data_IF_936001755138
#
_entry.id   IF_936001755138
#
_cell.length_a   1.000
_cell.length_b   1.000
_cell.length_c   1.000
_cell.angle_alpha   90.00
_cell.angle_beta   90.00
_cell.angle_gamma   90.00
#
_symmetry.space_group_name_H-M   'P 1'
#
loop_
_entity.id
_entity.type
_entity.pdbx_description
1 polymer ?
#
# COMPACT_ATOMS: atom_id res chain seq x y z
N UNK A 1 45.56 17.47 -7.45
CA UNK A 1 44.92 16.93 -8.47
C UNK A 1 43.93 16.95 -8.51
N UNK A 2 43.45 18.26 -9.37
CA UNK A 2 41.54 18.49 -9.28
C UNK A 2 41.23 17.33 -10.35
N UNK A 3 39.78 16.99 -9.87
CA UNK A 3 38.95 16.48 -10.83
C UNK A 3 37.76 17.40 -11.47
N UNK A 4 37.19 17.73 -12.48
CA UNK A 4 36.71 18.66 -13.07
C UNK A 4 35.02 18.09 -13.12
N UNK A 5 34.37 19.18 -12.62
CA UNK A 5 32.87 18.90 -12.25
C UNK A 5 32.09 18.96 -13.58
N UNK A 6 31.36 17.83 -13.40
CA UNK A 6 30.36 17.69 -14.82
C UNK A 6 28.86 18.27 -14.67
N UNK A 7 28.91 19.50 -14.65
CA UNK A 7 27.46 20.02 -14.89
C UNK A 7 28.36 21.40 -16.39
N UNK A 8 28.15 20.65 -17.69
CA UNK A 8 28.47 21.63 -18.74
C UNK A 8 28.13 20.32 -20.04
N UNK A 9 27.06 19.97 -19.92
CA UNK A 9 26.29 19.66 -21.72
C UNK A 9 24.86 19.63 -21.11
N UNK A 10 24.16 20.87 -21.04
CA UNK A 10 22.89 21.04 -21.52
C UNK A 10 22.93 22.51 -22.16
N UNK A 11 23.09 22.91 -23.40
CA UNK A 11 22.72 23.43 -24.35
C UNK A 11 22.79 23.49 -25.58
N UNK A 12 21.92 24.18 -26.14
CA UNK A 12 20.81 24.22 -27.65
C UNK A 12 20.80 22.78 -28.12
N UNK A 13 19.18 22.84 -28.53
CA UNK A 13 18.83 22.51 -29.42
C UNK A 13 17.90 23.80 -29.90
N UNK A 14 18.09 24.61 -31.12
CA UNK A 14 17.34 25.54 -31.39
C UNK A 14 15.93 25.04 -32.13
N UNK A 15 14.82 25.69 -32.11
CA UNK A 15 13.47 26.27 -32.78
C UNK A 15 13.78 26.34 -34.26
N UNK A 16 13.18 25.48 -35.06
CA UNK A 16 13.35 26.35 -36.35
C UNK A 16 11.21 26.04 -36.85
N UNK A 17 11.20 27.52 -37.04
CA UNK A 17 9.84 27.34 -37.45
C UNK A 17 9.52 27.43 -38.76
N UNK A 18 8.55 25.88 -39.35
CA UNK A 18 8.54 26.02 -40.91
C UNK A 18 6.62 26.35 -40.58
N UNK A 19 6.68 28.00 -40.96
CA UNK A 19 5.49 28.30 -41.76
C UNK A 19 4.47 27.52 -43.14
N UNK A 20 3.90 26.72 -43.09
CA UNK A 20 3.00 26.61 -44.35
C UNK A 20 1.62 26.65 -44.19
N UNK A 21 1.37 27.96 -44.80
CA UNK A 21 0.09 28.39 -45.29
C UNK A 21 -0.27 27.47 -46.49
N UNK A 22 -1.68 26.45 -46.18
CA UNK A 22 -2.41 26.34 -47.65
C UNK A 22 -3.81 26.36 -47.35
N UNK A 23 -4.25 27.36 -47.99
CA UNK A 23 -5.73 27.24 -48.80
C UNK A 23 -6.73 26.71 -48.08
N UNK A 24 -7.81 26.78 -48.22
CA UNK A 24 -9.18 26.16 -47.66
C UNK A 24 -10.00 26.15 -48.60
N UNK A 25 -10.74 24.76 -49.09
CA UNK A 25 -11.93 24.90 -49.72
C UNK A 25 -13.00 24.74 -48.39
N UNK A 26 -14.23 25.30 -48.56
CA UNK A 26 -15.06 25.30 -48.08
C UNK A 26 -16.17 24.01 -48.56
N UNK A 27 -16.83 23.27 -47.42
CA UNK A 27 -17.44 22.02 -48.32
C UNK A 27 -18.43 22.03 -46.93
N UNK A 28 -19.58 22.26 -47.72
CA UNK A 28 -21.06 22.15 -47.11
C UNK A 28 -21.31 20.66 -46.22
N UNK A 29 -22.10 20.71 -45.16
CA UNK A 29 -23.12 20.05 -44.84
C UNK A 29 -22.53 18.64 -44.14
N UNK A 30 -22.66 18.41 -43.07
CA UNK A 30 -22.54 16.80 -42.58
C UNK A 30 -22.35 17.08 -40.93
N UNK A 31 -23.82 17.69 -40.18
CA UNK A 31 -23.83 17.38 -38.60
C UNK A 31 -23.64 16.06 -38.50
N UNK A 32 -22.74 15.65 -38.05
CA UNK A 32 -22.95 14.60 -37.19
C UNK A 32 -22.91 14.92 -35.91
N UNK A 33 -23.91 14.11 -35.37
CA UNK A 33 -24.08 13.85 -33.81
C UNK A 33 -23.39 13.08 -33.52
N UNK A 34 -22.28 13.44 -32.88
CA UNK A 34 -21.33 13.04 -31.75
C UNK A 34 -21.54 12.38 -30.60
N UNK A 35 -22.17 11.24 -31.05
CA UNK A 35 -22.80 10.33 -29.54
C UNK A 35 -21.24 10.79 -28.65
N UNK A 36 -21.38 10.74 -27.63
CA UNK A 36 -20.63 10.63 -26.20
C UNK A 36 -20.42 9.30 -26.06
N UNK A 37 -18.97 8.64 -26.69
CA UNK A 37 -18.33 7.36 -26.00
C UNK A 37 -18.20 7.44 -24.72
N UNK A 38 -19.28 6.72 -24.09
CA UNK A 38 -19.50 6.31 -22.57
C UNK A 38 -18.11 5.35 -22.53
N UNK A 39 -17.13 6.08 -21.97
CA UNK A 39 -15.73 5.52 -21.42
C UNK A 39 -16.58 4.61 -20.52
N UNK A 40 -15.72 2.97 -20.68
CA UNK A 40 -15.88 1.94 -20.10
C UNK A 40 -15.44 2.55 -18.39
N UNK A 41 -16.47 2.47 -17.57
CA UNK A 41 -16.14 2.42 -16.11
C UNK A 41 -14.59 1.67 -15.75
N UNK A 42 -13.95 2.29 -15.58
CA UNK A 42 -12.91 1.55 -14.93
C UNK A 42 -13.37 1.12 -13.48
N UNK A 43 -13.87 -0.19 -13.35
CA UNK A 43 -14.11 -0.90 -12.31
C UNK A 43 -12.24 -0.49 -11.89
N UNK A 44 -12.13 -0.27 -10.51
CA UNK A 44 -11.00 -0.05 -9.64
C UNK A 44 -10.87 -1.30 -9.58
N UNK A 45 -10.12 -1.90 -9.36
CA UNK A 45 -9.60 -3.54 -9.43
C UNK A 45 -8.95 -3.14 -7.36
N UNK A 46 -10.18 -3.85 -7.36
CA UNK A 46 -9.60 -4.03 -6.11
C UNK A 46 -8.46 -4.74 -5.53
N UNK A 47 -7.57 -3.73 -4.85
CA UNK A 47 -6.53 -4.03 -4.24
C UNK A 47 -6.28 -4.69 -3.65
N UNK A 48 -5.73 -6.18 -3.74
CA UNK A 48 -5.54 -7.71 -2.91
C UNK A 48 -4.25 -7.64 -2.43
N UNK A 49 -3.92 -7.74 -1.52
CA UNK A 49 -2.70 -8.28 -0.50
C UNK A 49 -2.12 -9.76 -1.57
N UNK A 50 -0.84 -9.75 -1.87
CA UNK A 50 -0.32 -10.44 -3.04
C UNK A 50 0.74 -11.61 -1.72
N UNK A 51 -0.10 -13.19 -2.22
CA UNK A 51 1.38 -14.05 -1.64
C UNK A 51 2.92 -13.39 -1.85
N UNK A 52 3.68 -13.92 -1.11
CA UNK A 52 5.31 -14.36 -1.62
C UNK A 52 5.84 -13.97 -0.03
N UNK A 53 7.09 -13.16 -0.22
CA UNK A 53 8.38 -12.52 0.76
C UNK A 53 8.21 -11.63 0.98
N UNK A 54 7.59 -11.27 2.30
CA UNK A 54 7.41 -10.07 2.69
C UNK A 54 8.42 -9.44 4.11
N UNK A 55 8.75 -8.46 4.11
CA UNK A 55 9.07 -7.38 5.49
C UNK A 55 8.34 -6.48 5.55
N UNK A 56 7.43 -6.77 7.38
CA UNK A 56 6.96 -6.11 8.14
C UNK A 56 8.10 -5.46 9.36
N UNK A 57 7.59 -4.42 9.67
CA UNK A 57 7.68 -3.26 10.76
C UNK A 57 6.71 -3.25 11.65
N UNK A 58 7.00 -3.57 12.66
CA UNK A 58 6.04 -2.74 14.14
C UNK A 58 6.74 -1.96 14.71
N UNK A 59 6.19 -0.86 15.03
CA UNK A 59 6.81 0.15 15.86
C UNK A 59 5.84 0.43 17.25
N UNK A 60 6.11 0.39 18.28
CA UNK A 60 5.19 0.68 19.74
C UNK A 60 6.22 1.10 20.91
N UNK A 61 6.05 2.07 21.61
CA UNK A 61 6.28 2.93 22.53
C UNK A 61 7.95 3.01 22.49
N UNK A 62 8.02 2.82 21.38
CA UNK A 62 9.41 3.83 20.42
C UNK A 62 10.41 2.78 20.17
N UNK A 63 9.98 2.01 20.34
CA UNK A 63 10.37 -0.13 19.62
C UNK A 63 10.31 -0.33 18.62
N UNK A 64 11.00 -0.64 17.88
CA UNK A 64 10.96 -0.72 15.98
C UNK A 64 11.39 -2.52 16.34
N UNK A 65 10.51 -3.08 15.39
CA UNK A 65 11.05 -4.36 15.01
C UNK A 65 10.56 -4.86 13.71
N UNK A 66 11.52 -5.34 12.89
CA UNK A 66 11.39 -6.23 11.88
C UNK A 66 11.61 -7.57 11.57
N UNK A 67 10.66 -7.87 11.02
CA UNK A 67 10.59 -9.24 10.74
C UNK A 67 10.63 -9.07 9.05
N UNK A 68 11.24 -10.61 8.17
CA UNK A 68 10.89 -11.04 7.03
C UNK A 68 10.18 -12.08 7.00
N UNK A 69 9.02 -12.22 6.16
CA UNK A 69 8.50 -13.76 6.29
C UNK A 69 7.58 -14.07 5.35
N UNK A 70 7.83 -15.28 4.91
CA UNK A 70 6.92 -15.98 3.87
C UNK A 70 5.45 -16.05 4.23
N UNK A 71 4.76 -15.53 2.75
CA UNK A 71 3.05 -15.51 3.31
C UNK A 71 2.33 -16.30 2.06
N UNK A 72 1.89 -17.62 2.34
CA UNK A 72 1.08 -18.55 1.41
C UNK A 72 -0.18 -17.39 1.27
N UNK A 73 -0.95 -18.20 0.28
CA UNK A 73 -1.80 -17.82 -0.19
C UNK A 73 -2.95 -18.17 0.70
N UNK A 74 -2.84 -19.01 1.67
CA UNK A 74 -3.87 -18.91 2.70
C UNK A 74 -3.53 -18.55 4.10
N UNK A 75 -2.83 -17.81 3.82
CA UNK A 75 -2.44 -17.15 4.81
C UNK A 75 -2.31 -15.57 5.40
N UNK A 76 -2.58 -15.40 3.69
CA UNK A 76 -3.06 -13.87 3.31
C UNK A 76 -4.24 -13.04 4.39
N UNK A 77 -5.26 -13.57 4.68
CA UNK A 77 -6.23 -13.21 5.31
C UNK A 77 -5.83 -12.81 6.77
N UNK A 78 -4.90 -14.26 7.45
CA UNK A 78 -4.33 -14.33 8.67
C UNK A 78 -3.61 -13.08 8.81
N UNK A 79 -2.30 -12.61 7.55
CA UNK A 79 -1.10 -11.29 7.85
C UNK A 79 -2.30 -10.48 7.71
N UNK A 80 -2.80 -10.15 6.72
CA UNK A 80 -3.02 -8.90 6.48
C UNK A 80 -4.38 -8.36 7.20
N UNK A 81 -5.61 -9.61 7.72
CA UNK A 81 -6.84 -9.27 7.93
C UNK A 81 -6.70 -9.98 9.63
N UNK A 82 -5.90 -10.25 10.22
CA UNK A 82 -5.51 -10.90 11.52
C UNK A 82 -4.76 -9.98 12.37
N UNK A 83 -3.78 -9.44 11.40
CA UNK A 83 -2.65 -8.39 12.29
C UNK A 83 -1.74 -9.65 13.63
N UNK A 84 -1.80 -10.71 13.74
CA UNK A 84 -1.83 -11.26 14.53
C UNK A 84 0.15 -11.41 14.45
N UNK A 85 0.91 -11.44 15.71
CA UNK A 85 2.08 -11.97 15.44
C UNK A 85 2.54 -12.84 16.63
N UNK A 86 3.81 -13.41 16.42
CA UNK A 86 4.11 -14.61 17.09
C UNK A 86 3.78 -14.63 18.77
N UNK A 87 4.07 -13.46 19.33
CA UNK A 87 3.52 -13.16 20.32
C UNK A 87 2.23 -12.51 21.07
N UNK A 88 1.27 -12.27 19.96
CA UNK A 88 -0.08 -11.62 19.99
C UNK A 88 -0.87 -12.46 19.49
N UNK A 89 -2.26 -12.76 19.48
CA UNK A 89 -3.49 -13.15 19.13
C UNK A 89 -4.27 -12.49 19.32
N UNK A 90 -5.03 -11.75 17.79
CA UNK A 90 -5.93 -10.88 17.67
C UNK A 90 -7.07 -10.84 16.98
N UNK A 91 -8.13 -10.62 17.48
CA UNK A 91 -9.28 -11.14 17.25
C UNK A 91 -10.01 -9.46 17.18
N UNK A 92 -10.56 -9.48 15.47
CA UNK A 92 -10.83 -7.97 15.15
C UNK A 92 -12.68 -8.49 14.76
N UNK A 93 -13.43 -7.82 15.60
CA UNK A 93 -14.97 -8.07 15.20
C UNK A 93 -15.08 -6.53 14.29
N UNK A 94 -14.71 -5.92 14.52
CA UNK A 94 -14.74 -4.37 13.15
C UNK A 94 -13.74 -4.72 12.46
N UNK A 95 -14.55 -5.43 11.26
CA UNK A 95 -13.29 -5.56 10.11
C UNK A 95 -13.59 -4.82 8.87
N UNK A 96 -13.34 -3.61 8.45
CA UNK A 96 -13.82 -2.94 6.97
C UNK A 96 -12.55 -2.84 6.27
N UNK A 97 -12.48 -3.73 5.30
CA UNK A 97 -10.85 -3.44 3.83
C UNK A 97 -12.23 -3.32 2.39
N UNK A 98 -11.33 -2.29 2.02
CA UNK A 98 -12.09 -2.01 0.93
C UNK A 98 -11.53 -0.74 0.24
N UNK A 99 -11.37 -0.92 -1.14
CA UNK A 99 -10.52 0.73 -1.82
C UNK A 99 -9.37 1.06 -1.36
N UNK A 100 -8.78 0.22 -1.10
CA UNK A 100 -7.16 0.06 -0.64
C UNK A 100 -6.85 0.65 0.51
N UNK A 101 -8.16 0.91 1.60
CA UNK A 101 -8.28 0.83 2.76
C UNK A 101 -8.63 -0.32 4.04
N UNK A 102 -8.41 -0.07 5.24
CA UNK A 102 -8.73 -0.83 6.10
C UNK A 102 -8.56 -0.50 7.97
N UNK A 103 -9.28 -1.12 8.57
CA UNK A 103 -9.53 -0.59 9.54
C UNK A 103 -9.53 -1.76 10.47
N UNK A 104 -9.34 -2.00 11.76
CA UNK A 104 -9.39 -2.96 12.57
C UNK A 104 -9.55 -2.98 13.51
N UNK A 105 -10.70 -3.50 14.41
CA UNK A 105 -10.65 -2.46 16.00
C UNK A 105 -11.31 -4.54 16.36
N UNK A 106 -10.22 -4.27 17.74
CA UNK A 106 -10.28 -6.11 18.19
C UNK A 106 -9.52 -5.95 19.35
N UNK A 107 -9.59 -6.93 19.99
CA UNK A 107 -8.47 -7.25 21.15
C UNK A 107 -7.53 -8.58 20.48
N UNK A 108 -6.43 -8.41 20.99
CA UNK A 108 -5.36 -8.79 21.29
C UNK A 108 -4.63 -10.38 22.26
N UNK A 109 -5.19 -10.72 22.42
CA UNK A 109 -4.21 -11.82 23.42
C UNK A 109 -2.85 -12.29 23.62
N UNK A 110 -2.01 -12.13 25.02
CA UNK A 110 -0.52 -13.05 24.63
C UNK A 110 -0.58 -13.96 25.42
N UNK A 111 0.28 -14.96 25.11
CA UNK A 111 0.40 -15.84 25.84
C UNK A 111 0.61 -16.36 27.40
N UNK A 112 0.48 -15.48 27.96
CA UNK A 112 -0.08 -15.23 29.65
C UNK A 112 -1.33 -14.44 29.59
N UNK A 113 -2.31 -14.94 28.83
CA UNK A 113 -3.19 -14.54 29.04
C UNK A 113 -3.68 -12.40 29.21
N UNK A 114 -2.92 -11.93 29.17
CA UNK A 114 -3.01 -10.28 29.27
C UNK A 114 -3.41 -10.18 27.50
N UNK A 115 -4.59 -9.18 27.98
CA UNK A 115 -5.36 -8.16 26.43
C UNK A 115 -4.78 -7.15 26.50
N UNK A 116 -5.38 -6.65 25.12
CA UNK A 116 -5.18 -5.19 24.64
C UNK A 116 -6.39 -4.88 23.98
N UNK A 117 -6.82 -3.77 23.69
CA UNK A 117 -7.52 -3.27 23.09
C UNK A 117 -7.24 -2.73 22.11
N UNK A 118 -6.82 -3.25 20.30
CA UNK A 118 -6.22 -2.28 19.56
C UNK A 118 -6.99 -2.02 18.39
N UNK A 119 -7.09 -0.42 17.91
CA UNK A 119 -7.76 0.08 16.70
C UNK A 119 -6.18 -0.24 16.07
N UNK A 120 -6.67 -0.49 14.12
CA UNK A 120 -5.37 0.12 13.47
C UNK A 120 -6.74 0.69 12.28
N UNK A 121 -5.86 1.96 11.77
CA UNK A 121 -6.63 2.45 10.31
C UNK A 121 -5.29 2.24 9.47
N UNK A 122 -5.57 2.68 8.04
CA UNK A 122 -4.31 2.57 6.88
C UNK A 122 -5.16 2.30 5.80
N UNK A 123 -3.99 2.56 4.85
CA UNK A 123 -3.97 1.77 3.24
C UNK A 123 -3.14 0.76 3.23
N UNK A 124 -3.98 0.23 1.86
CA UNK A 124 -2.82 -1.25 1.59
C UNK A 124 -3.08 -1.25 0.18
N UNK A 125 -1.84 -1.83 -0.43
CA UNK A 125 -1.69 -2.40 -2.15
C UNK A 125 -1.62 -3.43 -1.95
N UNK A 126 -1.22 -4.07 -3.29
CA UNK A 126 -1.13 -5.77 -3.53
C UNK A 126 0.20 -5.80 -2.82
N UNK A 127 1.06 -4.69 -2.78
CA UNK A 127 2.34 -5.28 -2.61
C UNK A 127 2.83 -4.38 -0.86
N UNK A 128 2.05 -3.75 -0.76
CA UNK A 128 2.12 -2.83 0.61
C UNK A 128 1.37 -2.48 1.53
N UNK A 129 1.17 -2.39 2.44
CA UNK A 129 0.21 -1.56 3.23
C UNK A 129 1.21 -0.90 4.70
N UNK A 130 0.42 0.37 5.02
CA UNK A 130 0.76 0.86 6.05
C UNK A 130 -0.12 1.06 6.94
N UNK A 131 -0.64 0.46 8.71
CA UNK A 131 -1.44 1.19 9.71
C UNK A 131 -0.90 1.57 10.75
N UNK A 132 -1.69 2.60 11.14
CA UNK A 132 -1.46 3.22 12.40
C UNK A 132 -2.82 3.41 13.41
N UNK A 133 -2.67 3.57 14.75
CA UNK A 133 -3.33 3.57 15.42
C UNK A 133 -2.49 3.50 16.92
N UNK A 134 -2.98 2.09 17.81
CA UNK A 134 -2.49 2.38 18.96
C UNK A 134 -2.98 0.54 19.80
N UNK A 135 -2.94 0.67 20.68
CA UNK A 135 -3.13 -0.45 21.53
C UNK A 135 -3.37 0.19 23.28
N UNK A 136 -4.39 -0.56 24.11
CA UNK A 136 -5.05 0.04 24.87
C UNK A 136 -4.87 -0.75 25.93
N UNK A 137 -3.98 -0.70 27.11
CA UNK A 137 -3.81 -1.93 28.33
C UNK A 137 -5.32 -1.96 29.37
N UNK A 138 -5.99 -1.05 29.30
CA UNK A 138 -7.07 -1.23 30.42
C UNK A 138 -8.11 -0.08 29.98
N UNK A 139 -9.33 -0.60 29.96
CA UNK A 139 -10.25 0.44 29.44
C UNK A 139 -10.34 2.23 30.46
N UNK A 140 -10.76 3.32 29.68
CA UNK A 140 -10.41 4.38 29.94
C UNK A 140 -8.76 4.87 29.76
N UNK A 141 -7.82 4.07 29.85
CA UNK A 141 -6.46 4.66 29.50
C UNK A 141 -5.84 5.29 28.13
N UNK A 142 -4.99 6.42 27.76
CA UNK A 142 -4.99 6.07 26.17
C UNK A 142 -4.25 5.11 25.70
N UNK A 143 -4.60 5.19 24.62
CA UNK A 143 -3.50 4.53 23.60
C UNK A 143 -3.00 4.55 23.15
N UNK A 144 -1.60 3.94 23.24
CA UNK A 144 -0.06 3.38 23.53
C UNK A 144 0.20 3.52 21.67
N UNK A 145 0.50 4.53 20.85
CA UNK A 145 0.79 4.73 19.93
C UNK A 145 1.77 3.28 19.03
N UNK A 146 0.72 3.25 17.95
CA UNK A 146 1.49 1.87 17.38
C UNK A 146 1.34 1.97 15.81
N UNK A 147 2.32 1.22 14.97
CA UNK A 147 2.64 1.55 13.47
C UNK A 147 3.02 0.12 12.57
N UNK A 148 2.51 -0.19 11.71
CA UNK A 148 2.56 -1.38 11.08
C UNK A 148 2.75 -1.40 9.64
N UNK A 149 3.75 -1.43 9.38
CA UNK A 149 3.96 -1.18 7.63
C UNK A 149 4.68 -2.40 7.51
N UNK A 150 3.99 -3.05 5.90
CA UNK A 150 4.79 -3.76 5.61
C UNK A 150 4.93 -3.91 3.91
N UNK A 151 5.78 -4.40 2.94
CA UNK A 151 6.58 -4.64 1.86
C UNK A 151 6.39 -6.17 1.33
N UNK A 152 6.59 -6.00 0.28
CA UNK A 152 6.49 -7.50 -0.45
C UNK A 152 7.55 -7.30 -1.06
N UNK A 153 8.63 -8.13 -0.89
CA UNK A 153 10.35 -8.27 -1.04
C UNK A 153 10.10 -9.09 -2.56
N UNK A 154 9.38 -10.09 -2.61
CA UNK A 154 9.56 -10.81 -3.60
C UNK A 154 8.34 -11.66 -3.67
N UNK A 155 8.15 -12.09 -5.25
CA UNK A 155 6.99 -13.37 -5.15
C UNK A 155 7.23 -14.44 -4.78
N UNK A 156 8.56 -15.12 -4.70
CA UNK A 156 9.55 -16.18 -4.49
C UNK A 156 9.67 -16.13 -2.87
N UNK A 157 9.56 -17.26 -2.26
CA UNK A 157 10.22 -17.30 -0.97
C UNK A 157 11.51 -17.78 -0.90
N UNK A 158 12.62 -17.37 -0.17
CA UNK A 158 13.60 -17.99 -0.15
C UNK A 158 13.77 -19.76 0.68
N UNK A 159 14.78 -20.39 0.00
CA UNK A 159 14.19 -22.20 0.56
C UNK A 159 14.60 -21.97 2.00
N UNK A 160 14.84 -21.31 3.26
CA UNK A 160 14.94 -21.15 4.58
C UNK A 160 13.89 -19.95 5.15
N UNK A 161 12.86 -19.25 3.75
CA UNK A 161 12.30 -18.65 5.29
C UNK A 161 11.31 -19.10 5.72
N UNK A 162 11.41 -18.37 7.07
CA UNK A 162 10.20 -18.76 8.24
C UNK A 162 8.75 -18.17 7.33
N UNK A 163 7.68 -19.09 7.82
CA UNK A 163 6.37 -19.22 7.46
C UNK A 163 5.42 -18.10 8.59
N UNK A 164 4.33 -17.49 7.98
CA UNK A 164 3.89 -16.29 8.64
C UNK A 164 2.76 -17.34 9.91
#
# INVERSE_FOLDING_TARGET
MSRPSLIDRLSKRALSPKVWAVLAPVMAGGVLLAAPALAPAQTAAQSEVLPGYWEYTTSALGQRDTEQKCVRPSEINRFFGGLSTNRWRCTYPTRVVGDGRARFEGTCQDKKGRRVNVRLTGAYEDTSFSFRGGAQLLRGTPYIPATITARRISAQCPANAEYF
#
